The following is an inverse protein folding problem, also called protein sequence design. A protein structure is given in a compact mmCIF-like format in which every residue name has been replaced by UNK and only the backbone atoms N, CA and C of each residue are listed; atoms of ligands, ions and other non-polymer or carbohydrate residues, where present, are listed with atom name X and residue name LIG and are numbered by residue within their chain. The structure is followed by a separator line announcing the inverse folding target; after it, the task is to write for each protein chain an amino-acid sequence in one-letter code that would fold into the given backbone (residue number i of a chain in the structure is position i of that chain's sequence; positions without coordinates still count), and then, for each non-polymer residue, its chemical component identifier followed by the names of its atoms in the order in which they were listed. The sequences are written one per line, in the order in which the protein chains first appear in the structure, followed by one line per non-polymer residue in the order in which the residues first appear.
data_IF_792402479921
#
_entry.id   IF_792402479921
#
_cell.length_a   1.000
_cell.length_b   1.000
_cell.length_c   1.000
_cell.angle_alpha   90.00
_cell.angle_beta   90.00
_cell.angle_gamma   90.00
#
_symmetry.space_group_name_H-M   'P 1'
#
loop_
_entity.id
_entity.type
_entity.pdbx_description
1 polymer ?
#
# COMPACT_ATOMS: atom_id res chain seq x y z
N UNK A 1 39.82 24.66 17.21
CA UNK A 1 38.47 23.95 18.16
C UNK A 1 36.88 24.63 17.83
N UNK A 2 37.26 25.72 16.76
CA UNK A 2 36.10 26.94 16.28
C UNK A 2 35.82 25.73 14.83
N UNK A 3 36.16 25.26 14.09
CA UNK A 3 35.85 24.53 12.87
C UNK A 3 34.81 23.44 13.17
N UNK A 4 35.23 22.53 14.07
CA UNK A 4 34.54 21.16 14.99
C UNK A 4 33.07 21.75 15.40
N UNK A 5 33.18 22.78 15.97
CA UNK A 5 31.70 23.04 16.33
C UNK A 5 30.87 23.67 15.51
N UNK A 6 31.29 24.41 14.68
CA UNK A 6 30.34 24.88 13.30
C UNK A 6 30.03 24.06 12.59
N UNK A 7 30.92 22.56 12.69
CA UNK A 7 30.42 21.54 11.78
C UNK A 7 29.35 20.58 12.54
N UNK A 8 28.99 20.41 13.64
CA UNK A 8 28.10 20.03 14.34
C UNK A 8 26.79 21.18 14.41
N UNK A 9 26.94 22.32 14.44
CA UNK A 9 25.65 23.13 13.92
C UNK A 9 25.17 22.88 12.75
N UNK A 10 25.85 22.95 11.77
CA UNK A 10 25.35 22.70 10.97
C UNK A 10 24.91 21.49 10.35
N UNK A 11 25.57 20.16 11.09
CA UNK A 11 25.24 18.85 10.55
C UNK A 11 23.34 18.97 11.58
N UNK A 12 23.53 19.55 12.59
CA UNK A 12 21.81 19.35 13.75
C UNK A 12 21.22 20.47 13.33
N UNK A 13 21.37 21.04 12.57
CA UNK A 13 20.27 21.61 11.36
C UNK A 13 19.94 21.34 10.37
N UNK A 14 20.60 20.67 9.58
CA UNK A 14 20.31 19.76 8.38
C UNK A 14 19.40 19.01 8.89
N UNK A 15 19.67 17.81 10.05
CA UNK A 15 19.04 16.86 10.52
C UNK A 15 17.65 17.57 10.88
N UNK A 16 18.01 18.45 12.07
CA UNK A 16 16.32 19.61 12.12
C UNK A 16 15.43 20.09 10.90
N UNK A 17 15.85 20.52 9.96
CA UNK A 17 15.87 20.62 8.94
C UNK A 17 14.84 19.60 7.70
N UNK A 18 15.74 18.52 7.55
CA UNK A 18 15.15 16.92 7.24
C UNK A 18 13.99 16.77 8.03
N UNK A 19 14.05 16.67 9.24
CA UNK A 19 13.02 16.72 10.26
C UNK A 19 11.45 17.17 9.55
N UNK A 20 12.03 18.34 9.67
CA UNK A 20 10.86 19.26 9.82
C UNK A 20 10.36 19.09 8.28
N UNK A 21 11.19 19.04 7.19
CA UNK A 21 10.48 18.90 5.92
C UNK A 21 10.02 17.42 5.66
N UNK A 22 10.20 17.06 6.69
CA UNK A 22 9.35 15.22 6.41
C UNK A 22 8.02 15.68 6.86
N UNK A 23 8.06 16.57 8.08
CA UNK A 23 6.98 16.73 9.20
C UNK A 23 5.81 17.50 7.76
N UNK A 24 6.24 18.38 7.36
CA UNK A 24 5.56 18.80 6.52
C UNK A 24 4.88 18.44 5.18
N UNK A 25 5.50 17.56 4.81
CA UNK A 25 5.19 16.77 3.96
C UNK A 25 3.95 15.77 4.28
N UNK A 26 4.23 15.08 5.59
CA UNK A 26 3.11 14.20 5.59
C UNK A 26 2.22 14.77 6.17
N UNK A 27 2.11 16.31 6.52
CA UNK A 27 0.81 17.18 7.31
C UNK A 27 0.22 17.56 5.76
N UNK A 28 0.79 18.11 4.92
CA UNK A 28 -0.30 18.02 3.56
C UNK A 28 -0.57 16.86 3.07
N UNK A 29 0.33 15.51 2.96
CA UNK A 29 -0.50 14.19 2.13
C UNK A 29 -2.02 13.84 3.40
N UNK A 30 -1.48 14.32 4.48
CA UNK A 30 -2.57 13.93 5.88
C UNK A 30 -4.06 14.90 5.17
N UNK A 31 -3.76 16.01 4.93
CA UNK A 31 -4.66 17.08 4.65
C UNK A 31 -5.16 16.44 3.58
N UNK A 32 -4.91 16.60 1.57
CA UNK A 32 -5.60 16.28 1.06
C UNK A 32 -6.23 14.52 1.28
N UNK A 33 -5.22 13.79 1.66
CA UNK A 33 -6.38 12.24 2.28
C UNK A 33 -7.45 12.70 2.71
N UNK A 34 -7.39 13.58 3.79
CA UNK A 34 -8.72 13.82 4.85
C UNK A 34 -9.69 14.71 3.75
N UNK A 35 -9.35 15.38 2.98
CA UNK A 35 -10.34 16.13 2.05
C UNK A 35 -10.72 15.41 1.31
N UNK A 36 -10.32 14.66 0.43
CA UNK A 36 -10.63 13.61 -0.55
C UNK A 36 -11.80 12.80 -0.03
N UNK A 37 -11.56 12.19 1.46
CA UNK A 37 -12.06 11.30 2.43
C UNK A 37 -13.64 11.65 2.23
N UNK A 38 -13.67 13.08 2.75
CA UNK A 38 -14.48 13.66 3.23
C UNK A 38 -15.81 13.93 2.15
N UNK A 39 -14.86 14.32 0.76
CA UNK A 39 -15.72 14.50 -0.09
C UNK A 39 -16.49 13.42 -1.02
N UNK A 40 -15.43 12.38 -0.86
CA UNK A 40 -15.92 10.84 -1.30
C UNK A 40 -16.03 10.23 -0.13
N UNK A 41 -17.21 10.14 0.62
CA UNK A 41 -17.50 8.94 1.48
C UNK A 41 -17.32 7.36 1.02
N UNK A 42 -17.62 6.98 -0.42
CA UNK A 42 -17.20 5.79 -0.70
C UNK A 42 -15.83 5.62 -0.74
N UNK A 43 -14.48 6.49 -0.86
CA UNK A 43 -13.17 6.34 -0.57
C UNK A 43 -12.56 5.41 0.01
N UNK A 44 -12.68 5.41 1.05
CA UNK A 44 -12.62 3.81 1.71
C UNK A 44 -12.60 2.28 1.47
N UNK A 45 -13.82 2.22 0.89
CA UNK A 45 -14.24 0.87 0.09
C UNK A 45 -13.14 0.87 -1.41
N UNK A 46 -12.91 2.01 -1.98
CA UNK A 46 -12.13 2.25 -3.23
C UNK A 46 -10.23 2.07 -2.94
N UNK A 47 -9.52 2.64 -1.65
CA UNK A 47 -8.48 2.22 -1.54
C UNK A 47 -8.68 0.96 -1.09
N UNK A 48 -9.67 0.22 -0.08
CA UNK A 48 -9.03 -1.00 -0.17
C UNK A 48 -9.68 -2.20 -1.18
N UNK A 49 -10.28 -1.64 -1.94
CA UNK A 49 -10.03 -2.18 -3.35
C UNK A 49 -8.92 -2.36 -3.95
N UNK A 50 -8.13 -0.81 -4.29
CA UNK A 50 -6.97 -1.13 -5.13
C UNK A 50 -6.07 -1.66 -4.37
N UNK A 51 -6.07 -1.61 -2.53
CA UNK A 51 -4.78 -1.53 -2.09
C UNK A 51 -4.62 -2.70 -1.58
N UNK A 52 -5.64 -3.85 -1.70
CA UNK A 52 -6.05 -5.17 -1.72
C UNK A 52 -5.81 -6.05 -2.87
N UNK A 53 -6.15 -5.35 -4.46
CA UNK A 53 -5.91 -5.48 -5.69
C UNK A 53 -4.22 -5.22 -6.01
N UNK A 54 -3.79 -4.08 -5.48
CA UNK A 54 -2.13 -3.57 -5.82
C UNK A 54 -1.14 -4.46 -4.87
N UNK A 55 -1.49 -4.36 -3.93
CA UNK A 55 -0.44 -4.48 -2.99
C UNK A 55 -0.12 -6.31 -2.54
N UNK A 56 -1.56 -6.86 -2.60
CA UNK A 56 -1.75 -8.46 -2.14
C UNK A 56 -1.17 -8.95 -3.23
N UNK A 57 -1.04 -8.81 -4.76
CA UNK A 57 -0.42 -9.68 -5.43
C UNK A 57 1.33 -9.71 -5.53
N UNK A 58 1.26 -7.97 -5.20
CA UNK A 58 2.66 -7.56 -5.69
C UNK A 58 3.41 -7.96 -4.68
N UNK A 59 3.12 -8.54 -3.29
CA UNK A 59 3.75 -8.97 -2.34
C UNK A 59 4.02 -10.59 -1.94
N UNK A 60 3.37 -11.41 -2.54
CA UNK A 60 3.08 -12.75 -2.95
C UNK A 60 3.65 -13.15 -3.80
N UNK A 61 2.96 -12.67 -5.61
CA UNK A 61 3.54 -12.93 -6.96
C UNK A 61 4.88 -12.57 -6.97
N UNK A 62 5.67 -11.67 -6.47
CA UNK A 62 6.59 -11.32 -7.22
C UNK A 62 7.84 -11.97 -6.09
N UNK A 63 7.91 -12.22 -4.94
CA UNK A 63 9.06 -13.96 -4.61
C UNK A 63 8.75 -15.10 -5.04
N UNK A 64 7.48 -15.33 -5.38
CA UNK A 64 7.35 -16.76 -6.03
C UNK A 64 7.52 -16.28 -7.22
N UNK A 65 7.51 -15.89 -8.50
CA UNK A 65 8.18 -15.62 -9.78
C UNK A 65 9.82 -15.88 -9.55
N UNK A 66 10.22 -14.35 -8.74
CA UNK A 66 11.42 -14.37 -8.98
C UNK A 66 11.98 -16.11 -8.50
N UNK A 67 11.92 -16.69 -7.26
CA UNK A 67 11.95 -17.79 -6.74
C UNK A 67 11.92 -18.99 -7.83
N UNK A 68 10.65 -18.83 -8.58
CA UNK A 68 11.05 -19.70 -9.84
C UNK A 68 11.58 -19.65 -10.81
N UNK A 69 11.93 -18.45 -11.33
CA UNK A 69 13.20 -18.46 -12.43
C UNK A 69 14.73 -18.48 -11.62
N UNK A 70 14.92 -18.18 -10.46
CA UNK A 70 16.11 -18.87 -9.75
C UNK A 70 16.09 -20.33 -9.77
N UNK A 71 15.45 -20.77 -9.33
CA UNK A 71 16.07 -22.09 -8.78
C UNK A 71 15.40 -23.67 -9.77
N UNK A 72 14.22 -23.48 -11.05
CA UNK A 72 13.92 -24.05 -11.60
C UNK A 72 13.69 -25.60 -11.02
N UNK A 73 13.00 -25.27 -10.42
CA UNK A 73 12.65 -26.46 -9.09
C UNK A 73 11.83 -27.70 -10.02
N UNK A 74 12.33 -28.98 -9.82
CA UNK A 74 11.50 -29.89 -10.26
C UNK A 74 10.13 -30.26 -9.76
N UNK A 75 9.44 -30.72 -10.58
CA UNK A 75 7.90 -30.48 -10.33
C UNK A 75 7.36 -31.18 -9.06
N UNK A 76 7.75 -31.96 -8.37
CA UNK A 76 7.54 -32.91 -7.12
C UNK A 76 8.41 -32.06 -6.13
N UNK A 77 9.05 -31.47 -5.88
CA UNK A 77 9.20 -30.68 -4.72
C UNK A 77 8.29 -29.78 -3.95
N UNK A 78 8.08 -29.98 -2.47
CA UNK A 78 7.68 -29.21 -1.70
C UNK A 78 7.37 -27.38 -2.30
N UNK A 79 8.57 -26.98 -2.76
CA UNK A 79 8.75 -25.87 -3.10
C UNK A 79 7.70 -25.18 -4.24
N UNK A 80 7.79 -26.27 -5.57
CA UNK A 80 6.54 -26.14 -6.36
C UNK A 80 5.29 -26.47 -5.61
N UNK A 81 4.48 -26.87 -4.99
CA UNK A 81 3.82 -26.82 -4.25
C UNK A 81 3.18 -25.68 -3.46
N UNK A 82 4.07 -25.09 -2.90
CA UNK A 82 3.78 -23.54 -2.27
C UNK A 82 3.83 -22.46 -3.40
N UNK A 83 4.97 -22.27 -4.46
CA UNK A 83 4.62 -21.61 -5.75
C UNK A 83 2.94 -21.67 -6.36
N UNK A 84 2.67 -22.73 -6.29
CA UNK A 84 1.52 -22.99 -7.44
C UNK A 84 0.49 -22.52 -6.06
N UNK A 85 0.55 -22.83 -4.90
CA UNK A 85 -0.63 -21.92 -3.77
C UNK A 85 -0.50 -20.95 -3.61
N UNK A 86 0.46 -19.79 -4.10
CA UNK A 86 0.80 -18.55 -3.83
C UNK A 86 -0.18 -17.93 -5.01
N UNK A 87 0.31 -18.28 -6.70
CA UNK A 87 -0.06 -18.03 -7.90
C UNK A 87 -2.31 -17.80 -7.16
N UNK A 88 -2.72 -19.19 -7.16
CA UNK A 88 -3.91 -19.14 -6.41
C UNK A 88 -4.65 -18.74 -5.80
N UNK A 89 -3.84 -18.71 -4.67
CA UNK A 89 -4.37 -17.17 -3.60
C UNK A 89 -4.12 -15.83 -4.24
N UNK A 90 -2.81 -15.45 -4.52
CA UNK A 90 -3.11 -14.58 -5.27
C UNK A 90 -4.36 -13.98 -6.69
N UNK A 91 -4.57 -14.95 -7.56
CA UNK A 91 -5.71 -15.16 -8.64
C UNK A 91 -6.53 -14.75 -7.44
N UNK A 92 -7.19 -15.28 -6.23
CA UNK A 92 -8.33 -15.32 -5.45
C UNK A 92 -8.63 -13.91 -4.83
N UNK A 93 -7.53 -13.38 -4.03
CA UNK A 93 -7.10 -12.35 -3.91
C UNK A 93 -7.76 -11.38 -4.99
N UNK A 94 -7.57 -11.66 -6.07
CA UNK A 94 -7.72 -10.27 -7.38
C UNK A 94 -8.88 -10.59 -7.67
N UNK A 95 -9.80 -11.65 -7.20
CA UNK A 95 -11.36 -11.55 -7.23
C UNK A 95 -12.37 -11.15 -6.17
N UNK A 96 -11.47 -11.69 -4.72
CA UNK A 96 -12.75 -11.41 -3.88
C UNK A 96 -11.98 -9.38 -2.86
N UNK A 97 -10.84 -8.79 -3.26
CA UNK A 97 -10.72 -7.44 -3.28
C UNK A 97 -12.13 -7.03 -4.26
N UNK A 98 -12.12 -6.98 -5.47
CA UNK A 98 -12.77 -6.55 -6.07
C UNK A 98 -14.87 -6.44 -5.56
N UNK A 99 -14.45 -8.09 -5.07
CA UNK A 99 -15.98 -8.20 -4.39
C UNK A 99 -16.41 -7.61 -3.27
N UNK A 100 -14.99 -7.60 -2.15
CA UNK A 100 -15.35 -6.64 -1.07
C UNK A 100 -15.43 -4.55 -1.08
N UNK A 101 -14.93 -4.56 -2.01
CA UNK A 101 -14.67 -3.19 -2.22
C UNK A 101 -16.27 -3.08 -2.92
N UNK A 102 -16.72 -3.49 -3.88
CA UNK A 102 -17.97 -3.67 -4.74
C UNK A 102 -19.10 -3.10 -3.70
N UNK A 103 -19.12 -4.49 -2.89
CA UNK A 103 -19.97 -4.53 -1.58
C UNK A 103 -20.22 -3.49 -0.80
N UNK A 104 -19.05 -2.56 -0.13
CA UNK A 104 -19.09 -1.51 0.61
C UNK A 104 -19.12 0.12 -0.20
N UNK A 105 -19.02 0.06 -1.73
CA UNK A 105 -19.43 1.06 -2.43
C UNK A 105 -20.92 0.98 -2.69
N UNK A 106 -21.67 -0.39 -3.15
CA UNK A 106 -22.84 -0.43 -3.06
C UNK A 106 -23.60 -0.32 -2.02
N UNK A 107 -23.51 -0.74 -0.67
CA UNK A 107 -24.08 -0.49 0.80
C UNK A 107 -24.03 0.81 1.24
N UNK A 108 -22.51 1.65 0.46
CA UNK A 108 -22.16 3.47 0.86
C UNK A 108 -23.14 4.56 0.16
N UNK A 109 -23.96 3.82 -1.43
CA UNK A 109 -24.66 4.07 -1.91
C UNK A 109 -26.08 4.26 -1.62
N UNK A 110 -25.96 3.01 -1.19
CA UNK A 110 -27.63 3.06 -0.60
C UNK A 110 -28.43 4.09 0.71
N UNK A 111 -27.03 4.71 1.24
CA UNK A 111 -27.30 5.34 2.42
C UNK A 111 -27.06 7.06 1.69
N UNK A 112 -26.23 6.86 0.79
CA UNK A 112 -26.43 8.49 0.05
C UNK A 112 -27.24 9.12 -0.92
N UNK A 113 -28.27 7.76 -0.95
CA UNK A 113 -29.33 8.39 -1.57
C UNK A 113 -30.36 9.06 -1.22
N UNK A 114 -30.11 9.65 0.08
CA UNK A 114 -30.76 10.54 1.24
C UNK A 114 -30.17 11.95 0.66
N UNK A 115 -30.03 12.72 -0.29
CA UNK A 115 -30.30 13.73 -0.32
C UNK A 115 -31.15 14.00 -1.07
N UNK A 116 -32.36 13.89 -1.28
CA UNK A 116 -33.48 14.61 -1.48
C UNK A 116 -34.09 15.69 -0.13
#
# INVERSE_FOLDING_TARGET
MVTSTIFLSNMFFFFFACGILFHSSIGAFAAITTFIAITFPFFGGLLGFFGGFALAPTTYYLPCIIWLIVRKPERWSITWCINWICIVIGVLLMILAPIGGLRLIIKSVGSYQFYS
#
